data_IF_013895562889
#
_entry.id   IF_013895562889
#
_cell.length_a   1.000
_cell.length_b   1.000
_cell.length_c   1.000
_cell.angle_alpha   90.00
_cell.angle_beta   90.00
_cell.angle_gamma   90.00
#
_symmetry.space_group_name_H-M   'P 1'
#
loop_
_entity.id
_entity.type
_entity.pdbx_description
1 polymer ?
#
# COMPACT_ATOMS: atom_id res chain seq x y z
N UNK A 1 -8.77 -4.37 -16.02
CA UNK A 1 -9.56 -5.33 -15.91
C UNK A 1 -8.49 -5.86 -14.77
N UNK A 2 -7.40 -5.50 -14.47
CA UNK A 2 -6.55 -6.05 -13.48
C UNK A 2 -6.99 -5.71 -12.06
N UNK A 3 -7.30 -4.45 -11.98
CA UNK A 3 -7.56 -3.96 -10.71
C UNK A 3 -9.02 -4.07 -10.24
N UNK A 4 -10.21 -4.79 -11.32
CA UNK A 4 -11.46 -5.29 -10.75
C UNK A 4 -11.07 -6.81 -10.61
N UNK A 5 -10.28 -7.65 -11.20
CA UNK A 5 -10.30 -8.93 -10.26
C UNK A 5 -9.79 -8.96 -9.09
N UNK A 6 -8.37 -7.98 -8.62
CA UNK A 6 -8.11 -7.26 -7.45
C UNK A 6 -8.66 -7.01 -6.17
N UNK A 7 -9.57 -6.45 -6.60
CA UNK A 7 -10.53 -6.00 -5.72
C UNK A 7 -11.87 -7.10 -6.16
N UNK A 8 -12.19 -7.41 -6.89
CA UNK A 8 -12.94 -8.33 -6.18
C UNK A 8 -12.48 -10.01 -6.01
N UNK A 9 -11.17 -10.15 -5.73
CA UNK A 9 -10.52 -11.26 -5.10
C UNK A 9 -10.39 -10.61 -3.60
N UNK A 10 -10.04 -9.16 -3.05
CA UNK A 10 -10.01 -8.77 -1.65
C UNK A 10 -11.50 -8.68 -1.04
N UNK A 11 -12.50 -8.17 -2.15
CA UNK A 11 -14.45 -8.43 -0.99
C UNK A 11 -14.18 -10.36 -1.14
N UNK A 12 -14.24 -11.25 -2.59
CA UNK A 12 -14.21 -12.49 -1.91
C UNK A 12 -13.53 -12.94 -0.67
N UNK A 13 -12.61 -12.79 -0.49
CA UNK A 13 -11.54 -12.83 0.87
C UNK A 13 -12.10 -12.59 1.93
N UNK A 14 -13.05 -11.07 2.16
CA UNK A 14 -13.38 -10.60 2.97
C UNK A 14 -14.85 -11.38 3.59
N UNK A 15 -15.57 -11.80 2.30
CA UNK A 15 -16.60 -12.68 2.20
C UNK A 15 -16.38 -14.19 3.02
N UNK A 16 -15.28 -14.60 2.65
CA UNK A 16 -14.65 -15.73 3.32
C UNK A 16 -13.94 -15.60 4.92
N UNK A 17 -13.81 -14.87 5.33
CA UNK A 17 -13.14 -14.43 6.34
C UNK A 17 -14.09 -13.97 7.66
N UNK A 18 -15.65 -14.44 7.12
CA UNK A 18 -16.50 -14.16 7.99
C UNK A 18 -16.56 -14.46 9.52
N UNK A 19 -15.90 -15.55 9.73
CA UNK A 19 -15.24 -15.76 11.60
C UNK A 19 -14.78 -14.93 11.66
N UNK A 20 -13.63 -14.10 11.03
CA UNK A 20 -12.17 -14.05 11.43
C UNK A 20 -11.73 -12.46 11.62
N UNK A 21 -13.13 -11.86 10.72
CA UNK A 21 -12.89 -10.34 10.33
C UNK A 21 -11.91 -9.17 11.03
N UNK A 22 -11.91 -9.92 12.43
CA UNK A 22 -11.32 -8.63 13.34
C UNK A 22 -9.19 -8.64 12.41
N UNK A 23 -8.85 -9.92 12.36
CA UNK A 23 -7.96 -10.26 11.86
C UNK A 23 -8.10 -9.58 10.20
N UNK A 24 -8.71 -9.99 9.53
CA UNK A 24 -8.62 -9.33 8.37
C UNK A 24 -8.34 -7.95 8.14
N UNK A 25 -9.44 -7.05 9.04
CA UNK A 25 -9.23 -5.34 9.33
C UNK A 25 -8.03 -5.24 9.47
N UNK A 26 -7.04 -5.56 10.68
CA UNK A 26 -5.96 -5.63 10.81
C UNK A 26 -4.63 -5.79 9.35
N UNK A 27 -4.91 -6.77 8.94
CA UNK A 27 -4.28 -7.05 7.80
C UNK A 27 -4.76 -6.04 6.59
N UNK A 28 -5.38 -5.23 6.56
CA UNK A 28 -6.11 -4.63 5.24
C UNK A 28 -5.40 -2.68 6.07
N UNK A 29 -5.65 -2.42 7.61
CA UNK A 29 -5.35 -1.24 7.87
C UNK A 29 -3.66 -1.19 7.74
N UNK A 30 -3.33 -2.19 8.78
CA UNK A 30 -1.29 -2.37 8.17
C UNK A 30 -1.00 -2.59 6.92
N UNK A 31 -1.34 -3.10 5.84
CA UNK A 31 -0.76 -2.81 4.52
C UNK A 31 -1.32 -1.69 3.60
N UNK A 32 -2.41 -0.81 4.04
CA UNK A 32 -2.67 0.54 3.45
C UNK A 32 -1.69 1.51 4.23
N UNK A 33 -1.00 1.56 5.53
CA UNK A 33 -0.70 2.44 6.00
C UNK A 33 1.08 2.20 5.76
N UNK A 34 1.06 0.83 5.57
CA UNK A 34 2.46 0.50 5.81
C UNK A 34 2.90 0.76 3.69
N UNK A 35 2.45 0.62 3.02
CA UNK A 35 2.28 0.70 1.55
C UNK A 35 2.36 2.18 0.86
N UNK A 36 1.06 3.22 2.37
CA UNK A 36 1.00 4.53 1.76
C UNK A 36 2.41 5.33 2.27
N UNK A 37 2.63 5.26 3.02
CA UNK A 37 4.52 5.50 4.30
C UNK A 37 5.04 5.41 3.18
N UNK A 38 5.68 4.06 3.10
CA UNK A 38 6.05 3.72 1.95
C UNK A 38 6.24 4.61 0.64
N UNK A 39 5.48 4.73 0.01
CA UNK A 39 5.26 5.78 -1.45
C UNK A 39 5.51 6.75 -1.03
N UNK A 40 4.89 7.38 0.27
CA UNK A 40 5.01 8.64 0.23
C UNK A 40 6.93 9.09 0.17
N UNK A 41 7.30 8.33 1.05
CA UNK A 41 9.15 8.60 1.26
C UNK A 41 9.98 8.14 -0.28
N UNK A 42 9.04 7.18 -0.87
CA UNK A 42 10.05 6.87 -1.86
C UNK A 42 9.90 7.65 -2.80
N UNK A 43 8.89 8.37 -3.57
CA UNK A 43 8.26 9.57 -4.67
C UNK A 43 8.16 10.39 -4.04
N UNK A 44 9.13 11.10 -3.44
CA UNK A 44 9.86 12.27 -2.78
C UNK A 44 10.20 12.83 -4.00
N UNK A 45 9.68 14.23 -4.58
CA UNK A 45 10.61 14.63 -5.77
C UNK A 45 12.31 15.11 -5.15
N UNK A 46 13.02 15.20 -6.03
CA UNK A 46 14.59 15.03 -5.86
C UNK A 46 15.11 14.94 -7.02
N UNK A 47 16.33 16.04 -7.26
CA UNK A 47 17.09 16.06 -8.54
C UNK A 47 17.99 15.33 -7.97
N UNK A 48 18.59 14.59 -7.56
CA UNK A 48 19.56 13.98 -7.13
C UNK A 48 19.67 12.41 -7.03
N UNK A 49 20.10 11.67 -8.14
CA UNK A 49 19.73 10.20 -7.95
C UNK A 49 20.29 9.13 -6.71
N UNK A 50 21.43 9.97 -6.00
CA UNK A 50 21.46 9.43 -5.36
C UNK A 50 21.22 9.66 -4.03
N UNK A 51 19.71 10.64 -3.94
CA UNK A 51 18.89 10.89 -2.95
C UNK A 51 17.44 9.97 -3.24
N UNK A 52 17.69 9.37 -4.59
CA UNK A 52 16.14 8.94 -5.06
C UNK A 52 16.52 7.41 -4.25
N UNK A 53 17.90 6.92 -4.30
CA UNK A 53 17.85 5.67 -4.13
C UNK A 53 17.43 5.69 -2.65
N UNK A 54 18.51 6.35 -1.71
CA UNK A 54 17.77 6.50 -0.37
C UNK A 54 16.61 6.67 0.29
N UNK A 55 16.02 7.32 -0.42
CA UNK A 55 14.33 7.75 -0.41
C UNK A 55 14.02 6.47 -0.75
N UNK A 56 14.13 5.50 -1.55
CA UNK A 56 13.55 4.20 -1.76
C UNK A 56 13.61 3.17 -0.71
N UNK A 57 15.26 2.91 -0.34
CA UNK A 57 15.66 2.11 0.67
C UNK A 57 14.80 2.92 2.05
N UNK A 58 14.81 3.86 2.46
CA UNK A 58 14.09 4.58 3.37
C UNK A 58 12.77 3.88 3.44
N UNK A 59 11.94 4.18 2.61
CA UNK A 59 10.34 3.72 2.34
C UNK A 59 10.30 2.27 2.80
N UNK A 60 11.02 1.59 2.50
CA UNK A 60 11.57 0.01 1.95
C UNK A 60 11.69 -0.11 3.36
N UNK A 61 12.42 0.18 4.76
CA UNK A 61 12.64 0.29 5.84
C UNK A 61 11.49 0.68 6.63
N UNK A 62 11.12 1.74 6.54
CA UNK A 62 9.52 1.97 6.80
C UNK A 62 8.68 0.94 6.72
N UNK A 63 8.60 0.81 5.60
CA UNK A 63 7.23 -0.53 5.32
C UNK A 63 7.67 -1.64 6.59
N UNK A 64 8.86 -2.64 6.28
CA UNK A 64 9.23 -3.24 7.16
C UNK A 64 9.20 -2.97 8.65
N UNK A 65 9.38 -1.58 9.26
CA UNK A 65 9.00 -1.43 10.60
C UNK A 65 7.55 -1.10 11.03
N UNK A 66 6.70 -0.56 10.14
CA UNK A 66 5.48 -0.47 10.17
C UNK A 66 4.36 -2.16 10.33
N UNK A 67 5.16 -3.12 9.69
CA UNK A 67 5.61 -3.92 9.33
C UNK A 67 5.14 -4.99 10.72
N UNK A 68 6.38 -5.13 11.36
CA UNK A 68 7.28 -5.96 12.32
C UNK A 68 6.39 -5.51 13.47
N UNK A 69 6.26 -3.95 14.21
CA UNK A 69 5.32 -3.14 14.85
C UNK A 69 4.43 -3.50 14.87
N UNK A 70 3.59 -3.42 14.21
CA UNK A 70 2.02 -3.70 13.93
C UNK A 70 1.86 -5.41 13.86
N UNK A 71 2.54 -5.69 13.43
CA UNK A 71 2.00 -7.63 13.89
C UNK A 71 2.90 -7.93 14.91
N UNK A 72 3.59 -7.44 16.14
CA UNK A 72 4.03 -7.62 17.55
C UNK A 72 2.24 -6.93 18.14
N UNK A 73 2.37 -5.69 17.92
CA UNK A 73 1.44 -5.31 18.43
C UNK A 73 -0.02 -5.76 18.42
N UNK A 74 -0.47 -6.39 17.23
CA UNK A 74 -1.56 -7.17 17.40
C UNK A 74 -1.55 -8.41 17.42
N UNK A 75 -0.56 -8.79 17.74
CA UNK A 75 -0.59 -10.37 18.54
C UNK A 75 -0.45 -9.96 19.84
N UNK A 76 0.49 -9.11 20.78
CA UNK A 76 -0.24 -8.24 21.74
C UNK A 76 -1.57 -8.40 22.76
N UNK A 77 -2.53 -8.25 21.50
CA UNK A 77 -3.73 -7.90 21.67
C UNK A 77 -4.69 -8.86 21.33
N UNK A 78 -4.36 -10.09 21.14
CA UNK A 78 -4.98 -11.46 20.61
C UNK A 78 -6.19 -10.80 19.70
N UNK A 79 -5.65 -9.62 18.70
CA UNK A 79 -6.16 -8.90 17.78
C UNK A 79 -6.66 -10.37 16.28
N UNK A 80 -5.51 -11.03 16.08
CA UNK A 80 -4.81 -12.19 15.99
C UNK A 80 -5.26 -13.55 15.74
N UNK A 81 -6.88 -13.60 15.78
CA UNK A 81 -7.52 -14.96 15.81
C UNK A 81 -6.57 -16.37 15.01
N UNK A 82 -6.53 -15.44 13.83
CA UNK A 82 -5.64 -16.61 12.78
C UNK A 82 -4.49 -16.05 12.01
N UNK A 83 -3.18 -16.50 12.24
CA UNK A 83 -2.04 -16.08 11.44
C UNK A 83 -2.20 -15.91 10.34
N UNK A 84 -2.74 -17.09 9.45
CA UNK A 84 -2.87 -17.40 8.46
C UNK A 84 -4.18 -16.51 7.28
N UNK A 85 -5.20 -16.37 7.79
CA UNK A 85 -6.35 -15.29 7.51
C UNK A 85 -5.47 -13.67 7.43
N UNK A 86 -4.72 -13.38 8.23
CA UNK A 86 -4.26 -12.13 8.61
C UNK A 86 -2.86 -11.93 7.53
N UNK A 87 -1.77 -12.90 7.53
CA UNK A 87 -0.72 -12.87 6.21
C UNK A 87 -1.60 -13.08 4.69
N UNK A 88 -2.76 -13.27 4.38
CA UNK A 88 -3.33 -14.24 3.48
C UNK A 88 -3.88 -11.99 2.95
N UNK A 89 -4.81 -11.79 4.02
CA UNK A 89 -5.19 -10.62 3.82
C UNK A 89 -4.21 -9.31 3.36
N UNK A 90 -3.07 -9.55 4.28
CA UNK A 90 -2.47 -8.56 4.61
C UNK A 90 -1.28 -8.05 3.28
N UNK A 91 -1.44 -10.04 2.47
CA UNK A 91 -0.32 -9.96 1.27
C UNK A 91 -1.07 -9.44 -0.03
N UNK A 92 -2.57 -9.58 0.01
CA UNK A 92 -3.81 -8.87 -0.94
C UNK A 92 -3.85 -7.66 -1.15
N UNK A 93 -3.86 -6.96 0.15
CA UNK A 93 -4.18 -5.31 0.12
C UNK A 93 -2.50 -4.26 -0.01
N UNK A 94 -1.87 -5.48 0.85
CA UNK A 94 -0.11 -4.70 0.23
C UNK A 94 -0.25 -4.80 -2.04
N UNK A 95 -0.64 -5.98 -2.40
CA UNK A 95 -0.69 -5.82 -3.45
C UNK A 95 -1.91 -4.76 -3.83
N UNK A 96 -2.89 -4.94 -3.60
CA UNK A 96 -3.88 -3.54 -3.76
C UNK A 96 -3.25 -2.58 -3.65
N UNK A 97 -3.39 -2.08 -2.72
CA UNK A 97 -2.25 -0.15 -2.49
C UNK A 97 -1.36 -0.18 -3.21
N UNK A 98 -0.66 -1.06 -3.73
CA UNK A 98 0.72 -0.78 -4.35
C UNK A 98 0.26 -0.57 -5.62
N UNK A 99 -0.35 -0.96 -6.17
CA UNK A 99 -1.10 -1.32 -7.56
C UNK A 99 -1.86 0.16 -7.64
N UNK A 100 -2.41 0.80 -6.55
CA UNK A 100 -3.74 1.65 -6.77
C UNK A 100 -2.78 3.31 -6.09
N UNK A 101 -1.51 2.96 -5.73
CA UNK A 101 -0.32 3.97 -5.64
C UNK A 101 0.04 4.03 -7.30
N UNK A 102 0.66 3.31 -7.35
CA UNK A 102 1.21 3.17 -9.09
C UNK A 102 0.07 3.79 -10.36
N UNK A 103 -1.21 3.39 -10.31
CA UNK A 103 -1.98 3.72 -11.14
C UNK A 103 -2.66 5.62 -10.78
N UNK A 104 -2.57 5.72 -9.50
CA UNK A 104 -2.76 7.15 -8.87
C UNK A 104 -1.66 7.86 -9.69
N UNK A 105 -0.47 7.66 -9.21
CA UNK A 105 0.85 8.26 -9.71
C UNK A 105 0.58 8.93 -11.17
N UNK A 106 0.75 7.41 -12.01
CA UNK A 106 0.36 7.61 -13.48
C UNK A 106 -0.93 8.87 -13.69
N UNK A 107 -1.76 8.79 -13.57
CA UNK A 107 -2.95 9.65 -13.77
C UNK A 107 -2.31 10.86 -13.14
N UNK A 108 -1.42 11.50 -11.87
CA UNK A 108 -1.03 12.61 -11.69
C UNK A 108 -0.32 12.87 -12.75
N UNK A 109 0.52 12.22 -13.10
CA UNK A 109 1.82 12.61 -14.15
C UNK A 109 1.11 13.28 -15.27
N UNK A 110 0.03 12.23 -15.64
CA UNK A 110 -0.14 12.33 -17.11
C UNK A 110 -1.12 13.83 -17.17
N UNK A 111 -1.83 14.25 -16.05
CA UNK A 111 -2.46 15.53 -15.47
C UNK A 111 -1.59 16.27 -15.63
N UNK A 112 -0.42 16.52 -14.80
CA UNK A 112 0.65 17.28 -14.74
C UNK A 112 1.31 17.79 -15.86
N UNK A 113 1.20 16.74 -16.82
CA UNK A 113 2.01 17.03 -18.56
C UNK A 113 0.82 18.14 -19.32
N UNK A 114 -0.60 17.55 -18.87
CA UNK A 114 -1.57 18.47 -19.70
C UNK A 114 -1.35 20.13 -19.34
N UNK A 115 -1.55 20.11 -18.49
CA UNK A 115 -1.02 21.62 -17.76
C UNK A 115 0.09 22.19 -18.28
N UNK A 116 1.34 21.63 -18.31
CA UNK A 116 2.21 22.02 -18.86
C UNK A 116 2.66 22.62 -19.90
N UNK A 117 1.69 21.53 -20.70
CA UNK A 117 1.22 21.71 -21.89
C UNK A 117 0.78 23.80 -22.50
N UNK A 118 -0.24 23.33 -21.57
CA UNK A 118 -1.19 24.59 -21.67
C UNK A 118 -0.95 25.58 -21.59
N UNK A 119 0.34 25.42 -20.56
CA UNK A 119 0.86 27.00 -20.13
C UNK A 119 2.14 27.47 -21.12
N UNK A 120 2.72 26.23 -22.25
CA UNK A 120 3.36 26.68 -22.85
C UNK A 120 3.16 27.47 -24.31
N UNK A 121 1.51 27.26 -24.53
CA UNK A 121 1.05 27.60 -25.72
C UNK A 121 0.50 28.75 -25.52
N UNK A 122 0.60 29.38 -24.67
CA UNK A 122 -0.11 30.96 -23.99
C UNK A 122 0.91 31.84 -24.10
#
# INVERSE_FOLDING_TARGET
MAFFLVVFLSVVGGILAGEHVHSYMVGFSLATVAVGCCYWLSFRHTNYPQLALLLLISGFAVKMGITVFGVMWSLERELITSPFVFALSYLFFSLVATYGYFKYREFVQTRMAAVKARLQTT
#
